data_IF_252667153880
#
_entry.id   IF_252667153880
#
_cell.length_a   1.000
_cell.length_b   1.000
_cell.length_c   1.000
_cell.angle_alpha   90.00
_cell.angle_beta   90.00
_cell.angle_gamma   90.00
#
_symmetry.space_group_name_H-M   'P 1'
#
loop_
_entity.id
_entity.type
_entity.pdbx_description
1 polymer ?
#
# COMPACT_ATOMS: atom_id res chain seq x y z
N UNK A 1 -2.00 1.98 -1.15
CA UNK A 1 -2.59 1.49 -1.67
C UNK A 1 -2.10 -0.13 -1.83
N UNK A 2 -0.69 -0.26 -2.50
CA UNK A 2 -0.07 -1.99 -2.67
C UNK A 2 -0.21 -2.82 -1.51
N UNK A 3 -0.01 -2.52 0.33
CA UNK A 3 -0.02 -3.31 1.46
C UNK A 3 -1.81 -3.53 1.68
N UNK A 4 -2.72 -3.01 1.29
CA UNK A 4 -3.75 -3.35 1.57
C UNK A 4 -4.36 -3.98 0.62
N UNK A 5 -3.94 -4.32 -0.64
CA UNK A 5 -4.30 -5.07 -1.27
C UNK A 5 -3.62 -6.60 -1.42
N UNK A 6 -2.57 -6.73 -1.17
CA UNK A 6 -1.71 -7.87 -0.82
C UNK A 6 -2.32 -8.85 0.62
N UNK A 7 -3.31 -8.04 1.34
CA UNK A 7 -3.77 -8.31 2.83
C UNK A 7 -4.97 -8.61 2.46
N UNK A 8 -5.93 -8.44 1.89
CA UNK A 8 -7.03 -8.73 0.96
C UNK A 8 -6.94 -10.12 0.60
N UNK A 9 -5.73 -9.97 -0.30
CA UNK A 9 -5.54 -11.32 -0.99
C UNK A 9 -4.78 -12.02 0.05
N UNK A 10 -4.10 -12.29 0.70
CA UNK A 10 -4.26 -13.16 2.15
C UNK A 10 -5.17 -13.25 2.55
N UNK A 11 -6.25 -12.89 3.01
CA UNK A 11 -7.73 -12.81 3.80
C UNK A 11 -8.38 -13.82 2.58
N UNK A 12 -8.33 -13.68 1.50
CA UNK A 12 -9.25 -14.55 0.92
C UNK A 12 -8.66 -15.85 0.81
N UNK A 13 -6.72 -16.41 0.58
CA UNK A 13 -6.26 -17.22 0.35
C UNK A 13 -6.42 -18.21 2.21
N UNK A 14 -6.85 -17.29 3.45
CA UNK A 14 -7.07 -17.93 4.15
C UNK A 14 -8.29 -17.90 4.55
N UNK A 15 -9.36 -18.39 3.79
CA UNK A 15 -10.54 -18.95 3.70
C UNK A 15 -11.48 -17.89 4.83
N UNK A 16 -11.04 -16.89 4.86
CA UNK A 16 -11.93 -15.64 6.27
C UNK A 16 -12.42 -14.53 4.86
N UNK A 17 -12.46 -14.85 3.50
CA UNK A 17 -13.21 -13.98 2.38
C UNK A 17 -13.82 -13.36 3.00
N UNK A 18 -15.00 -13.99 3.75
CA UNK A 18 -16.14 -13.21 4.18
C UNK A 18 -15.72 -11.77 5.09
N UNK A 19 -15.20 -12.18 6.06
CA UNK A 19 -14.56 -11.04 7.30
C UNK A 19 -13.85 -9.59 6.04
N UNK A 20 -12.93 -10.48 5.17
CA UNK A 20 -12.14 -10.04 4.23
C UNK A 20 -13.29 -8.74 3.44
N UNK A 21 -13.91 -9.28 2.38
CA UNK A 21 -15.12 -8.40 1.72
C UNK A 21 -15.92 -7.49 2.82
N UNK A 22 -15.97 -8.07 4.06
CA UNK A 22 -16.72 -6.59 4.93
C UNK A 22 -15.82 -5.41 5.53
N UNK A 23 -14.26 -5.83 5.45
CA UNK A 23 -13.30 -4.74 5.70
C UNK A 23 -13.05 -3.81 4.21
N UNK A 24 -12.96 -4.24 3.21
CA UNK A 24 -13.09 -3.89 2.05
C UNK A 24 -14.35 -2.82 1.54
N UNK A 25 -15.24 -3.54 1.96
CA UNK A 25 -16.51 -2.44 1.97
C UNK A 25 -16.37 -1.27 2.84
N UNK A 26 -15.85 -1.16 4.17
CA UNK A 26 -15.79 -0.36 4.94
C UNK A 26 -14.92 0.68 4.44
N UNK A 27 -13.89 -0.11 3.83
CA UNK A 27 -12.84 1.04 3.62
C UNK A 27 -13.17 1.64 2.20
N UNK A 28 -14.00 0.94 1.65
CA UNK A 28 -14.63 1.83 -0.08
C UNK A 28 -15.37 2.63 0.41
N UNK A 29 -16.44 2.33 1.05
CA UNK A 29 -16.99 3.41 1.76
C UNK A 29 -16.69 4.80 1.63
N UNK A 30 -15.55 4.94 3.15
CA UNK A 30 -14.70 5.79 3.28
C UNK A 30 -13.94 6.37 2.28
N UNK A 31 -13.65 5.63 1.48
CA UNK A 31 -12.73 6.16 0.08
C UNK A 31 -13.73 6.60 -0.54
N UNK A 32 -15.11 6.58 -0.78
CA UNK A 32 -15.75 7.71 -1.37
C UNK A 32 -16.21 8.53 -1.03
N UNK A 33 -16.51 8.74 0.57
CA UNK A 33 -17.28 9.91 1.37
C UNK A 33 -15.90 10.60 1.45
N UNK A 34 -14.60 10.11 1.51
CA UNK A 34 -13.31 11.31 1.78
C UNK A 34 -13.25 11.76 0.49
N UNK A 35 -13.28 10.79 -0.96
CA UNK A 35 -12.88 11.55 -2.29
C UNK A 35 -14.27 12.87 -2.46
N UNK A 36 -15.35 12.42 -2.14
CA UNK A 36 -16.67 13.38 -2.26
C UNK A 36 -16.08 14.76 -1.54
N UNK A 37 -16.00 14.56 -0.24
CA UNK A 37 -15.87 15.72 0.73
C UNK A 37 -14.56 17.20 0.34
N UNK A 38 -13.66 16.01 -0.02
CA UNK A 38 -12.02 16.02 -0.55
C UNK A 38 -11.55 16.79 -1.53
N UNK A 39 -12.42 16.50 -2.77
CA UNK A 39 -12.45 16.91 -3.85
C UNK A 39 -13.48 18.39 -4.46
N UNK A 40 -13.71 19.12 -3.39
CA UNK A 40 -14.08 20.38 -3.53
C UNK A 40 -13.44 21.11 -3.36
N UNK A 41 -12.50 21.47 -2.34
CA UNK A 41 -11.26 22.07 -1.94
C UNK A 41 -9.88 21.89 -2.59
N UNK A 42 -9.69 20.81 -2.84
CA UNK A 42 -8.60 20.27 -3.44
C UNK A 42 -8.13 18.92 -4.62
N UNK A 43 -9.45 19.19 -5.38
CA UNK A 43 -9.47 18.57 -6.82
C UNK A 43 -9.10 17.32 -6.83
N UNK A 44 -7.91 16.59 -8.00
CA UNK A 44 -7.20 15.54 -7.89
C UNK A 44 -6.53 15.36 -7.29
N UNK A 45 -5.73 16.34 -6.17
CA UNK A 45 -5.10 16.24 -5.06
C UNK A 45 -6.08 15.70 -3.77
N UNK A 46 -7.40 16.08 -3.70
CA UNK A 46 -8.02 15.51 -2.89
C UNK A 46 -9.04 14.09 -3.03
N UNK A 47 -8.53 13.66 -4.75
CA UNK A 47 -9.06 12.07 -4.55
C UNK A 47 -7.57 11.29 -4.06
N UNK A 48 -6.60 11.96 -4.59
CA UNK A 48 -5.13 10.68 -4.11
C UNK A 48 -4.96 11.11 -2.39
N UNK A 49 -5.21 11.59 -1.91
CA UNK A 49 -5.77 12.05 -0.21
C UNK A 49 -6.44 11.44 0.13
N UNK A 50 -8.05 10.78 -0.20
CA UNK A 50 -8.95 9.97 -0.12
C UNK A 50 -8.16 8.33 -0.99
N UNK A 51 -8.18 8.20 -1.71
CA UNK A 51 -7.71 7.19 -2.16
C UNK A 51 -6.27 6.66 -0.91
N UNK A 52 -5.59 7.45 -0.78
CA UNK A 52 -4.76 7.09 0.72
C UNK A 52 -5.40 6.88 2.17
N UNK A 53 -6.30 7.76 2.75
CA UNK A 53 -7.19 7.16 3.65
C UNK A 53 -7.77 6.42 3.69
N UNK A 54 -8.73 5.56 2.94
CA UNK A 54 -9.37 4.31 2.60
C UNK A 54 -8.10 3.46 2.43
N UNK A 55 -6.87 3.34 2.07
CA UNK A 55 -6.18 2.40 2.00
C UNK A 55 -5.86 2.07 3.18
N UNK A 56 -5.13 3.17 4.20
CA UNK A 56 -4.94 3.65 5.64
C UNK A 56 -5.86 2.63 6.43
N UNK A 57 -7.05 3.42 6.24
CA UNK A 57 -8.47 2.30 6.82
C UNK A 57 -8.78 0.90 6.31
N UNK A 58 -8.60 0.29 5.64
CA UNK A 58 -8.44 -1.26 4.87
C UNK A 58 -7.25 -1.65 5.72
N UNK A 59 -5.98 -0.93 5.42
CA UNK A 59 -4.87 -1.77 6.15
C UNK A 59 -4.61 -2.07 8.07
N UNK A 60 -5.49 -0.74 8.70
CA UNK A 60 -5.55 -0.92 9.87
C UNK A 60 -6.38 -2.11 10.21
N UNK A 61 -7.79 -2.01 9.64
CA UNK A 61 -8.98 -2.79 10.12
C UNK A 61 -8.44 -4.39 9.78
N UNK A 62 -7.88 -4.43 8.56
CA UNK A 62 -7.34 -5.88 8.14
C UNK A 62 -6.37 -6.85 9.27
N UNK A 63 -5.31 -5.42 9.51
CA UNK A 63 -4.10 -6.12 10.62
C UNK A 63 -4.78 -6.70 12.07
N UNK A 64 -5.70 -5.42 12.27
CA UNK A 64 -6.92 -5.79 13.49
C UNK A 64 -7.57 -7.31 13.37
N UNK A 65 -8.02 -7.49 11.95
CA UNK A 65 -8.51 -9.15 12.19
C UNK A 65 -7.64 -9.91 12.06
N UNK A 66 -6.41 -10.06 11.40
CA UNK A 66 -5.42 -10.74 11.30
C UNK A 66 -5.00 -11.20 12.39
N UNK A 67 -4.47 -10.30 12.77
CA UNK A 67 -4.05 -10.47 14.44
C UNK A 67 -2.75 -9.67 14.13
N UNK A 68 -1.96 -8.91 15.22
CA UNK A 68 -0.43 -8.59 14.91
C UNK A 68 0.07 -9.27 15.19
N UNK A 69 0.01 -10.33 15.72
CA UNK A 69 1.30 -11.59 15.78
C UNK A 69 2.11 -11.68 14.85
N UNK A 70 0.70 -12.51 14.28
CA UNK A 70 1.57 -12.90 12.58
C UNK A 70 1.72 -12.00 11.70
N UNK A 71 1.30 -10.80 12.04
CA UNK A 71 2.33 -9.52 10.82
C UNK A 71 3.34 -8.97 11.34
N UNK A 72 3.76 -8.98 12.99
CA UNK A 72 5.15 -9.03 12.87
C UNK A 72 5.72 -10.37 12.86
N UNK A 73 5.12 -11.70 13.09
CA UNK A 73 5.96 -12.97 12.44
C UNK A 73 6.51 -12.65 11.17
N UNK A 74 5.59 -12.11 10.33
CA UNK A 74 5.50 -11.73 8.73
C UNK A 74 7.23 -10.61 8.67
N UNK A 75 7.12 -9.85 9.43
CA UNK A 75 7.87 -8.79 9.35
C UNK A 75 9.27 -9.33 9.56
N UNK A 76 9.33 -10.03 10.94
CA UNK A 76 10.50 -10.43 11.19
C UNK A 76 10.85 -11.66 11.42
N UNK A 77 10.49 -11.99 9.61
CA UNK A 77 11.49 -13.01 8.95
C UNK A 77 12.70 -12.26 8.55
N UNK A 78 13.43 -12.97 8.46
CA UNK A 78 14.86 -13.15 7.75
C UNK A 78 14.83 -12.21 6.53
N UNK A 79 13.86 -12.81 5.58
CA UNK A 79 13.63 -12.29 4.13
C UNK A 79 13.36 -10.63 4.06
N UNK A 80 12.72 -10.43 5.11
CA UNK A 80 12.45 -8.99 5.19
C UNK A 80 13.38 -7.98 5.03
N UNK A 81 14.56 -8.16 5.90
CA UNK A 81 15.94 -8.06 5.81
C UNK A 81 16.88 -7.75 4.17
N UNK A 82 16.69 -8.73 4.01
CA UNK A 82 16.84 -8.95 2.58
C UNK A 82 16.68 -8.10 1.71
N UNK A 83 14.90 -7.82 1.93
CA UNK A 83 14.14 -7.36 0.85
C UNK A 83 14.18 -5.69 1.22
N UNK A 84 15.00 -5.62 1.91
CA UNK A 84 15.49 -3.66 2.31
C UNK A 84 16.99 -3.16 1.91
N UNK A 85 17.70 -4.58 1.65
CA UNK A 85 18.69 -4.53 1.15
C UNK A 85 18.61 -4.16 -0.38
N UNK A 86 17.56 -5.01 -1.08
CA UNK A 86 17.62 -5.50 -2.64
C UNK A 86 16.82 -3.64 -3.01
N UNK A 87 15.65 -3.27 -1.84
CA UNK A 87 15.36 -1.90 -2.50
C UNK A 87 16.42 -0.77 -2.58
N UNK A 88 17.28 -1.14 -1.46
CA UNK A 88 18.41 -0.07 -1.66
C UNK A 88 19.19 -0.09 -2.79
N UNK A 89 19.49 -1.23 -3.06
CA UNK A 89 20.40 -1.16 -3.84
C UNK A 89 19.66 -1.21 -5.67
N UNK A 90 18.47 -1.36 -5.70
CA UNK A 90 17.71 -0.98 -6.66
C UNK A 90 17.96 0.62 -6.77
N UNK A 91 17.22 1.18 -5.94
CA UNK A 91 17.31 2.14 -5.84
C UNK A 91 18.36 3.51 -6.37
N UNK A 92 19.61 2.84 -6.28
CA UNK A 92 21.03 3.35 -5.94
C UNK A 92 21.30 2.53 -7.89
N UNK A 93 20.82 2.16 -8.38
CA UNK A 93 20.53 1.60 -9.72
C UNK A 93 20.51 2.53 -10.55
N UNK A 94 19.07 2.68 -10.33
CA UNK A 94 18.05 3.47 -10.78
C UNK A 94 18.80 5.36 -11.03
N UNK A 95 19.38 5.44 -9.72
CA UNK A 95 19.80 6.96 -10.38
C UNK A 95 21.09 6.83 -11.08
N UNK A 96 21.76 5.63 -10.90
CA UNK A 96 23.05 5.69 -11.62
C UNK A 96 22.41 5.48 -13.06
N UNK A 97 21.62 4.96 -13.64
CA UNK A 97 21.07 4.93 -14.69
C UNK A 97 20.46 6.17 -15.06
N UNK A 98 19.76 6.90 -14.24
CA UNK A 98 19.13 8.36 -14.84
C UNK A 98 20.14 9.27 -15.31
N UNK A 99 21.19 9.28 -14.50
CA UNK A 99 22.61 9.95 -14.96
C UNK A 99 23.25 9.93 -16.20
N UNK A 100 23.16 8.36 -16.51
CA UNK A 100 24.02 7.70 -17.63
C UNK A 100 22.60 8.19 -19.20
N UNK A 101 21.56 7.80 -18.51
CA UNK A 101 20.46 8.62 -19.37
C UNK A 101 20.76 9.93 -20.00
N UNK A 102 20.55 10.88 -18.86
CA UNK A 102 20.90 12.45 -18.89
C UNK A 102 22.26 12.80 -19.44
N UNK A 103 23.24 12.19 -19.49
CA UNK A 103 24.58 12.11 -20.32
C UNK A 103 24.29 12.37 -21.63
N UNK A 104 23.29 10.83 -22.14
CA UNK A 104 23.15 10.51 -23.14
C UNK A 104 22.11 11.65 -24.35
N UNK A 105 21.38 11.85 -23.45
CA UNK A 105 20.06 13.12 -23.80
C UNK A 105 21.46 14.79 -23.80
N UNK A 106 21.68 14.63 -23.20
CA UNK A 106 22.73 16.38 -23.28
C UNK A 106 23.66 16.72 -24.39
N UNK A 107 24.45 15.60 -25.16
CA UNK A 107 25.46 15.59 -25.60
C UNK A 107 24.46 15.61 -27.48
#
# INVERSE_FOLDING_TARGET
YGFAKLFSMFLYASHRHSKAAKIASIALVINILASLLLMKPLGAMGLALAGSIGGWVLFILTIKEVGFERFIEIIKSKKSLLFFIVMIFLAIAFFYLNQFILTFIRV
#
